data_IF_711743586271
#
_entry.id   IF_711743586271
#
_cell.length_a   1.000
_cell.length_b   1.000
_cell.length_c   1.000
_cell.angle_alpha   90.00
_cell.angle_beta   90.00
_cell.angle_gamma   90.00
#
_symmetry.space_group_name_H-M   'P 1'
#
loop_
_entity.id
_entity.type
_entity.pdbx_description
1 polymer ?
#
# COMPACT_ATOMS: atom_id res chain seq x y z
N UNK A 1 -5.64 -6.54 9.16
CA UNK A 1 -4.40 -6.77 9.32
C UNK A 1 -3.96 -6.68 7.91
N UNK A 2 -3.08 -5.85 7.62
CA UNK A 2 -2.27 -5.71 6.16
C UNK A 2 -1.56 -6.80 5.63
N UNK A 3 -1.48 -7.33 4.43
CA UNK A 3 -1.08 -8.37 3.62
C UNK A 3 0.23 -7.73 3.16
N UNK A 4 1.61 -8.58 3.32
CA UNK A 4 2.87 -7.65 2.93
C UNK A 4 3.35 -9.12 1.51
N UNK A 5 3.59 -8.20 0.87
CA UNK A 5 4.60 -9.00 -0.57
C UNK A 5 5.83 -8.74 -0.97
N UNK A 6 6.62 -9.21 -0.41
CA UNK A 6 8.14 -9.15 -0.63
C UNK A 6 8.29 -9.38 -1.89
N UNK A 7 9.30 -8.88 -2.90
CA UNK A 7 9.12 -9.36 -4.17
C UNK A 7 11.34 -8.64 -4.52
N UNK A 8 11.86 -9.76 -5.00
CA UNK A 8 13.16 -9.69 -5.14
C UNK A 8 13.27 -8.91 -6.87
N UNK A 9 13.93 -7.82 -6.76
CA UNK A 9 13.91 -7.37 -8.63
C UNK A 9 15.76 -6.90 -8.65
N UNK A 10 16.20 -7.16 -9.10
CA UNK A 10 17.28 -7.33 -9.48
C UNK A 10 18.50 -7.60 -8.04
N UNK A 11 18.23 -7.73 -7.22
CA UNK A 11 19.00 -7.91 -5.92
C UNK A 11 18.22 -6.84 -4.97
N UNK A 12 17.07 -5.73 -5.56
CA UNK A 12 16.70 -4.79 -4.97
C UNK A 12 15.20 -5.51 -4.35
N UNK A 13 14.90 -5.68 -2.52
CA UNK A 13 13.91 -5.43 -2.57
C UNK A 13 12.40 -4.76 -2.17
N UNK A 14 11.47 -5.08 -2.86
CA UNK A 14 10.15 -4.06 -2.55
C UNK A 14 9.32 -4.89 -1.71
N UNK A 15 8.39 -3.73 -0.77
CA UNK A 15 7.30 -4.69 -0.60
C UNK A 15 5.80 -4.25 -0.94
N UNK A 16 5.01 -4.69 -1.46
CA UNK A 16 3.62 -4.25 -1.82
C UNK A 16 2.73 -4.59 -0.29
N UNK A 17 2.02 -3.49 0.14
CA UNK A 17 1.40 -3.20 1.23
C UNK A 17 0.13 -3.36 0.87
N UNK A 18 -0.94 -4.53 0.83
CA UNK A 18 -2.19 -4.53 0.55
C UNK A 18 -3.07 -4.36 1.40
N UNK A 19 -3.56 -3.46 1.37
CA UNK A 19 -4.63 -2.02 1.92
C UNK A 19 -6.26 -2.22 0.92
N UNK A 20 -7.03 -3.64 0.44
CA UNK A 20 -7.91 -3.78 0.17
C UNK A 20 -8.93 -3.68 0.68
N UNK A 21 -8.85 -3.57 2.18
CA UNK A 21 -9.96 -3.30 2.76
C UNK A 21 -10.61 -1.52 3.29
N UNK A 22 -8.70 -0.76 2.84
CA UNK A 22 -8.87 0.41 2.87
C UNK A 22 -9.28 0.95 4.47
N UNK A 23 -8.72 1.92 4.57
CA UNK A 23 -8.57 2.45 6.41
C UNK A 23 -10.01 3.32 6.72
N UNK A 24 -10.18 2.69 7.78
CA UNK A 24 -11.53 4.23 8.37
C UNK A 24 -11.18 4.34 9.73
N UNK A 25 -10.53 5.22 10.25
CA UNK A 25 -10.33 5.79 11.55
C UNK A 25 -11.28 6.34 12.26
N UNK A 26 -12.31 6.56 12.19
CA UNK A 26 -13.35 7.04 13.26
C UNK A 26 -13.76 8.21 13.38
N UNK A 27 -12.76 8.72 12.56
CA UNK A 27 -12.84 10.34 12.90
C UNK A 27 -13.65 11.26 11.94
N UNK A 28 -14.47 10.59 11.31
CA UNK A 28 -15.68 11.25 10.21
C UNK A 28 -14.85 11.47 9.21
N UNK A 29 -14.32 10.73 8.89
CA UNK A 29 -13.63 10.49 7.34
C UNK A 29 -11.90 10.94 7.16
N UNK A 30 -11.90 12.11 8.51
CA UNK A 30 -10.63 12.92 8.73
C UNK A 30 -9.35 10.86 8.40
N UNK A 31 -8.80 11.56 7.09
CA UNK A 31 -7.91 10.77 6.91
C UNK A 31 -8.11 8.97 6.42
N UNK A 32 -9.14 8.88 6.80
CA UNK A 32 -9.94 7.92 5.93
C UNK A 32 -9.14 7.48 4.42
N UNK A 33 -8.70 6.15 3.93
CA UNK A 33 -7.93 5.49 2.53
C UNK A 33 -9.36 4.48 2.31
N UNK A 34 -9.48 5.15 0.72
CA UNK A 34 -9.77 4.04 0.10
C UNK A 34 -9.20 2.59 0.14
N UNK A 35 -9.61 1.53 -0.63
CA UNK A 35 -9.12 0.61 -0.95
C UNK A 35 -7.24 1.02 -1.51
N UNK A 36 -6.16 0.51 -1.60
CA UNK A 36 -5.21 0.83 -2.12
C UNK A 36 -3.78 -0.13 -2.16
N UNK A 37 -3.08 0.01 -2.90
CA UNK A 37 -1.96 -0.41 -2.59
C UNK A 37 -0.46 0.39 -2.31
N UNK A 38 0.33 0.28 -1.32
CA UNK A 38 1.56 1.60 -1.85
C UNK A 38 2.98 -0.15 -2.06
N UNK A 39 3.64 0.92 -2.55
CA UNK A 39 5.21 0.20 -3.16
C UNK A 39 5.85 0.94 -1.80
N UNK A 40 7.11 0.08 -1.44
CA UNK A 40 7.25 0.33 -0.19
C UNK A 40 9.39 -0.22 -0.28
N UNK A 41 10.33 0.53 -0.52
CA UNK A 41 11.33 -0.29 -0.08
C UNK A 41 11.67 -1.05 1.64
N UNK A 42 12.23 -2.16 1.32
CA UNK A 42 12.19 -3.34 2.26
C UNK A 42 12.90 -2.80 3.66
N UNK A 43 13.62 -2.02 3.60
CA UNK A 43 14.03 -1.15 5.02
C UNK A 43 13.29 -0.11 5.47
N UNK A 44 12.46 0.32 4.76
CA UNK A 44 11.33 1.33 5.37
C UNK A 44 10.00 0.72 4.76
N UNK A 45 9.46 -0.03 5.17
CA UNK A 45 8.19 -0.24 5.01
C UNK A 45 7.20 0.31 5.47
N UNK A 46 7.32 1.54 6.65
CA UNK A 46 6.33 2.84 7.15
C UNK A 46 6.64 3.34 6.29
N UNK A 47 7.31 3.90 5.89
CA UNK A 47 7.36 5.41 5.54
C UNK A 47 8.75 5.75 4.21
N UNK A 48 8.54 4.87 3.46
CA UNK A 48 9.85 4.74 2.74
C UNK A 48 9.29 5.05 1.06
N UNK A 49 10.02 5.68 0.09
CA UNK A 49 9.29 5.75 -0.70
C UNK A 49 10.47 4.92 -2.23
N UNK A 50 9.82 4.11 -3.24
CA UNK A 50 10.53 3.31 -4.09
C UNK A 50 10.80 4.60 -5.52
N UNK A 51 11.73 5.03 -5.95
CA UNK A 51 12.22 5.82 -7.21
C UNK A 51 10.93 5.72 -7.84
N UNK A 52 10.68 6.59 -9.08
CA UNK A 52 9.97 6.32 -9.91
C UNK A 52 8.36 5.43 -9.87
N UNK A 53 8.08 5.18 -8.56
CA UNK A 53 6.60 4.44 -7.97
C UNK A 53 5.94 5.47 -7.00
N UNK A 54 4.46 5.66 -7.56
CA UNK A 54 3.19 6.27 -6.46
C UNK A 54 3.43 5.86 -5.21
N UNK A 55 3.40 6.80 -4.13
CA UNK A 55 3.00 6.41 -2.54
C UNK A 55 1.44 5.33 -2.61
N UNK A 56 0.98 5.47 -3.22
CA UNK A 56 -0.44 4.93 -3.36
C UNK A 56 -1.02 4.24 -4.92
N UNK A 57 -1.29 3.37 -5.08
CA UNK A 57 -2.13 3.01 -6.21
C UNK A 57 -3.73 2.33 -5.82
N UNK A 58 -4.61 3.67 -5.88
CA UNK A 58 -5.94 3.14 -6.17
C UNK A 58 -6.37 2.10 -6.56
N UNK A 59 -7.81 1.49 -5.77
CA UNK A 59 -8.87 0.71 -7.09
C UNK A 59 -9.20 1.08 -7.43
N UNK A 60 -9.46 1.38 -8.91
CA UNK A 60 -10.49 1.79 -9.22
C UNK A 60 -12.30 1.35 -8.99
N UNK A 61 -12.16 0.15 -8.97
CA UNK A 61 -13.32 -0.58 -8.69
C UNK A 61 -12.72 -1.96 -7.67
N UNK A 62 -13.12 -1.80 -6.92
CA UNK A 62 -13.46 -2.81 -5.94
C UNK A 62 -14.25 -4.11 -6.61
N UNK A 63 -13.28 -5.22 -6.29
CA UNK A 63 -14.42 -6.69 -6.97
C UNK A 63 -15.23 -6.69 -5.64
N UNK A 64 -15.87 -6.23 -5.80
CA UNK A 64 -17.68 -6.60 -4.82
C UNK A 64 -17.45 -8.30 -5.01
N UNK A 65 -16.78 -8.71 -3.76
CA UNK A 65 -17.38 -10.06 -3.78
C UNK A 65 -18.27 -10.21 -2.92
#
# INVERSE_FOLDING_TARGET
MTRELTYDINGRKVVIQDHSVGHNFGQGGIGDQPSHHNVRPAENTRTGKVEGMEDHYYFDKRNNK
#
